data_IF_571430538749
#
_entry.id   IF_571430538749
#
_cell.length_a   1.000
_cell.length_b   1.000
_cell.length_c   1.000
_cell.angle_alpha   90.00
_cell.angle_beta   90.00
_cell.angle_gamma   90.00
#
_symmetry.space_group_name_H-M   'P 1'
#
loop_
_entity.id
_entity.type
_entity.pdbx_description
1 polymer ?
#
# COMPACT_ATOMS: atom_id res chain seq x y z
N UNK A 1 -12.95 -4.27 -24.36
CA UNK A 1 -12.03 -5.01 -23.34
C UNK A 1 -13.36 -5.98 -22.62
N UNK A 2 -14.40 -6.16 -22.82
CA UNK A 2 -15.37 -7.58 -22.41
C UNK A 2 -15.14 -8.64 -23.01
N UNK A 3 -15.33 -8.60 -24.12
CA UNK A 3 -14.58 -9.95 -25.04
C UNK A 3 -12.83 -10.37 -24.65
N UNK A 4 -12.23 -9.71 -24.43
CA UNK A 4 -10.90 -9.78 -24.15
C UNK A 4 -10.45 -10.31 -22.72
N UNK A 5 -11.65 -9.87 -21.41
CA UNK A 5 -11.86 -10.51 -20.27
C UNK A 5 -12.40 -11.94 -20.58
N UNK A 6 -13.41 -12.23 -21.32
CA UNK A 6 -14.33 -13.60 -21.78
C UNK A 6 -13.31 -14.36 -22.11
N UNK A 7 -12.37 -13.75 -22.68
CA UNK A 7 -11.48 -14.91 -23.78
C UNK A 7 -10.14 -15.06 -22.64
N UNK A 8 -10.15 -14.39 -22.05
CA UNK A 8 -8.81 -14.48 -20.86
C UNK A 8 -9.72 -15.86 -19.72
N UNK A 9 -10.56 -15.27 -19.51
CA UNK A 9 -11.04 -16.77 -18.42
C UNK A 9 -11.42 -17.75 -19.33
N UNK A 10 -11.82 -18.34 -19.97
CA UNK A 10 -11.95 -19.23 -21.23
C UNK A 10 -10.88 -20.03 -21.41
N UNK A 11 -9.84 -19.09 -22.25
CA UNK A 11 -8.70 -19.73 -22.47
C UNK A 11 -7.47 -19.45 -21.82
N UNK A 12 -7.25 -18.82 -20.82
CA UNK A 12 -5.92 -19.07 -20.30
C UNK A 12 -5.99 -19.89 -19.06
N UNK A 13 -5.46 -20.48 -18.19
CA UNK A 13 -5.15 -21.41 -17.02
C UNK A 13 -4.43 -20.50 -15.74
N UNK A 14 -5.54 -20.67 -15.04
CA UNK A 14 -4.84 -19.64 -13.22
C UNK A 14 -4.38 -20.52 -12.20
N UNK A 15 -2.75 -20.02 -12.16
CA UNK A 15 -2.04 -20.51 -11.24
C UNK A 15 -1.81 -19.48 -10.52
N UNK A 16 -3.30 -18.54 -10.09
CA UNK A 16 -2.95 -17.54 -8.65
C UNK A 16 -2.00 -18.22 -7.44
N UNK A 17 -0.88 -17.38 -7.06
CA UNK A 17 -0.33 -17.56 -6.28
C UNK A 17 0.45 -16.11 -4.98
N UNK A 18 0.24 -16.24 -4.00
CA UNK A 18 0.61 -14.98 -3.01
C UNK A 18 1.97 -14.72 -3.36
N UNK A 19 2.04 -13.39 -2.95
CA UNK A 19 3.91 -12.79 -2.99
C UNK A 19 4.96 -13.73 -2.18
N UNK A 20 3.93 -14.16 -0.97
CA UNK A 20 4.70 -14.91 0.02
C UNK A 20 4.00 -15.48 1.04
N UNK A 21 4.79 -16.64 2.09
CA UNK A 21 3.69 -17.05 2.97
C UNK A 21 3.97 -16.16 4.23
N UNK A 22 2.55 -16.37 4.75
CA UNK A 22 2.49 -16.06 6.42
C UNK A 22 3.56 -16.22 7.16
N UNK A 23 3.84 -17.03 6.71
CA UNK A 23 4.83 -18.23 7.74
C UNK A 23 6.40 -17.21 7.85
N UNK A 24 6.40 -16.72 6.78
CA UNK A 24 8.17 -15.90 7.05
C UNK A 24 7.70 -15.38 8.23
N UNK A 25 9.39 -14.37 8.05
CA UNK A 25 9.67 -13.07 8.96
C UNK A 25 9.04 -11.86 8.53
N UNK A 26 8.62 -10.71 9.76
CA UNK A 26 8.08 -9.71 8.78
C UNK A 26 8.88 -9.12 7.97
N UNK A 27 10.05 -9.07 8.06
CA UNK A 27 11.66 -8.52 7.25
C UNK A 27 11.10 -9.02 5.78
N UNK A 28 10.90 -10.52 5.94
CA UNK A 28 11.18 -11.77 4.62
C UNK A 28 9.86 -10.86 3.83
N UNK A 29 8.56 -11.25 4.33
CA UNK A 29 7.17 -10.55 3.96
C UNK A 29 7.67 -9.67 3.11
N UNK A 30 8.19 -8.19 3.98
CA UNK A 30 8.46 -6.96 3.47
C UNK A 30 8.97 -7.08 2.48
N UNK A 31 10.40 -7.91 2.41
CA UNK A 31 11.64 -8.01 1.23
C UNK A 31 10.67 -8.42 0.14
N UNK A 32 9.40 -9.69 0.40
CA UNK A 32 8.95 -10.12 -1.38
C UNK A 32 8.45 -9.42 -2.24
N UNK A 33 7.71 -8.54 -1.03
CA UNK A 33 6.66 -7.43 -1.48
C UNK A 33 7.66 -6.70 -2.50
N UNK A 34 8.42 -5.82 -1.68
CA UNK A 34 9.48 -5.05 -2.66
C UNK A 34 10.50 -5.95 -3.91
N UNK A 35 10.99 -6.89 -3.34
CA UNK A 35 11.31 -7.49 -4.82
C UNK A 35 10.38 -8.16 -5.70
N UNK A 36 9.65 -8.83 -5.30
CA UNK A 36 8.78 -9.46 -6.57
C UNK A 36 7.65 -8.38 -7.36
N UNK A 37 7.16 -7.53 -6.43
CA UNK A 37 5.96 -6.28 -6.84
C UNK A 37 6.62 -5.28 -7.75
N UNK A 38 7.82 -5.02 -6.55
CA UNK A 38 8.40 -3.59 -7.04
C UNK A 38 9.50 -3.32 -7.81
N UNK A 39 10.34 -4.67 -7.76
CA UNK A 39 11.45 -4.83 -8.23
C UNK A 39 12.76 -3.78 -7.42
N UNK A 40 12.38 -3.25 -6.26
CA UNK A 40 13.40 -3.29 -5.44
C UNK A 40 14.49 -4.31 -5.28
N UNK A 41 15.60 -4.07 -5.48
CA UNK A 41 16.99 -4.47 -4.74
C UNK A 41 16.42 -5.14 -3.58
N UNK A 42 16.26 -4.63 -2.60
CA UNK A 42 16.66 -4.76 -0.93
C UNK A 42 15.47 -4.03 -0.23
N UNK A 43 15.25 -3.88 1.02
CA UNK A 43 14.63 -2.72 2.04
C UNK A 43 15.30 -3.14 3.35
N UNK A 44 15.88 -1.28 3.37
CA UNK A 44 16.20 -0.82 4.64
C UNK A 44 15.08 -0.45 5.52
N UNK A 45 15.55 -0.49 6.96
CA UNK A 45 14.61 -1.22 8.05
C UNK A 45 15.23 0.11 9.03
N UNK A 46 14.60 0.84 9.63
CA UNK A 46 15.04 2.33 10.37
C UNK A 46 15.06 1.53 11.55
N UNK A 47 15.94 1.88 12.97
CA UNK A 47 16.32 1.28 14.16
C UNK A 47 14.88 1.11 15.13
N UNK A 48 13.73 1.89 14.64
CA UNK A 48 12.02 2.18 15.58
C UNK A 48 11.41 0.97 14.78
N UNK A 49 11.38 0.68 13.18
CA UNK A 49 11.14 -0.06 12.89
C UNK A 49 11.10 -1.27 12.95
N UNK A 50 12.54 -1.91 13.39
CA UNK A 50 13.36 -3.51 13.82
C UNK A 50 12.84 -2.85 15.12
N UNK A 51 13.18 -2.13 16.08
CA UNK A 51 12.10 -2.46 17.38
C UNK A 51 10.85 -2.72 17.77
N UNK A 52 9.93 -2.35 16.57
CA UNK A 52 8.56 -2.65 16.50
C UNK A 52 8.48 -3.73 15.56
N UNK A 53 8.98 -4.75 15.15
CA UNK A 53 8.84 -5.81 14.63
C UNK A 53 9.48 -6.94 15.38
N UNK A 54 10.52 -6.80 16.15
CA UNK A 54 10.70 -7.71 17.42
C UNK A 54 9.92 -7.23 18.46
N UNK A 55 9.18 -6.37 18.89
CA UNK A 55 8.09 -6.52 19.44
C UNK A 55 6.59 -7.28 19.37
N UNK A 56 6.26 -7.31 18.08
CA UNK A 56 5.27 -7.47 17.17
C UNK A 56 5.78 -9.32 16.85
N UNK A 57 6.94 -9.60 17.10
CA UNK A 57 7.33 -11.38 17.03
C UNK A 57 6.91 -11.90 18.20
N UNK A 58 7.40 -11.06 19.36
CA UNK A 58 7.31 -11.27 20.73
C UNK A 58 6.10 -11.61 21.24
N UNK A 59 5.03 -10.49 20.86
CA UNK A 59 3.64 -10.94 20.91
C UNK A 59 2.61 -11.80 19.65
N UNK A 60 4.13 -12.67 19.20
CA UNK A 60 2.86 -13.70 18.12
C UNK A 60 2.27 -13.24 17.27
N UNK A 61 2.20 -11.61 17.07
CA UNK A 61 1.82 -11.11 15.76
C UNK A 61 2.29 -11.18 14.37
N UNK A 62 3.39 -11.81 14.52
CA UNK A 62 4.13 -11.78 13.16
C UNK A 62 3.34 -12.63 12.07
N UNK A 63 2.69 -13.31 12.35
CA UNK A 63 1.73 -14.67 11.03
C UNK A 63 0.90 -13.67 10.82
N UNK A 64 0.67 -12.26 10.41
CA UNK A 64 -0.08 -11.34 10.09
C UNK A 64 0.46 -11.25 8.71
N UNK A 65 -0.31 -11.27 7.50
CA UNK A 65 -0.39 -10.58 6.47
C UNK A 65 0.33 -8.76 6.29
N UNK A 66 1.10 -8.24 5.83
CA UNK A 66 1.45 -6.55 5.86
C UNK A 66 1.27 -6.23 4.20
N UNK A 67 0.62 -4.96 4.71
CA UNK A 67 0.22 -3.84 4.25
C UNK A 67 1.32 -2.90 3.32
N UNK A 68 1.71 -2.65 2.48
CA UNK A 68 3.08 -1.43 2.64
C UNK A 68 2.07 -0.24 2.13
N UNK A 69 2.68 1.03 2.95
CA UNK A 69 2.33 2.09 3.52
C UNK A 69 2.82 3.05 2.24
N UNK A 70 3.64 3.47 1.14
CA UNK A 70 3.97 4.07 0.04
C UNK A 70 3.39 4.94 -0.21
N UNK A 71 3.97 5.41 -0.92
CA UNK A 71 3.21 6.95 -2.33
C UNK A 71 3.14 5.73 -3.28
N UNK A 72 2.10 6.08 -3.93
CA UNK A 72 1.42 5.37 -4.96
C UNK A 72 1.54 5.99 -6.47
N UNK A 73 2.12 7.11 -6.63
CA UNK A 73 3.16 7.85 -7.83
C UNK A 73 4.24 6.55 -8.26
N UNK A 74 4.94 6.02 -7.79
CA UNK A 74 6.38 5.33 -8.34
C UNK A 74 5.95 4.04 -7.21
N UNK A 75 6.79 2.87 -8.26
CA UNK A 75 7.10 1.89 -7.75
C UNK A 75 8.05 1.90 -6.29
N UNK A 76 8.92 2.56 -5.98
CA UNK A 76 9.80 2.96 -5.50
C UNK A 76 8.70 3.92 -4.49
N UNK A 77 9.39 3.77 -3.26
CA UNK A 77 8.93 5.24 -2.18
C UNK A 77 9.33 6.32 -2.24
N UNK A 78 9.87 6.64 -3.51
CA UNK A 78 10.32 7.85 -4.07
C UNK A 78 9.77 8.53 -5.34
N UNK A 79 8.35 9.19 -4.88
CA UNK A 79 7.59 9.97 -6.12
C UNK A 79 7.87 10.30 -7.55
N UNK A 80 8.88 11.23 -7.85
CA UNK A 80 9.36 11.30 -8.30
C UNK A 80 9.72 9.91 -9.32
N UNK A 81 10.50 8.67 -9.19
CA UNK A 81 11.13 7.77 -9.75
C UNK A 81 9.87 7.32 -10.73
N UNK A 82 9.88 7.86 -12.05
CA UNK A 82 8.21 7.35 -12.66
C UNK A 82 9.09 5.94 -13.43
N UNK A 83 7.99 5.51 -14.06
CA UNK A 83 8.05 4.08 -15.17
C UNK A 83 8.24 3.11 -14.33
N UNK A 84 9.51 2.32 -15.03
CA UNK A 84 9.79 1.07 -14.40
C UNK A 84 11.49 1.37 -13.39
N UNK A 85 11.63 1.90 -12.50
CA UNK A 85 13.11 2.11 -11.98
C UNK A 85 13.50 1.08 -11.44
N UNK A 86 14.95 1.10 -11.53
CA UNK A 86 15.60 -0.52 -11.01
C UNK A 86 16.66 0.13 -9.90
N UNK A 87 17.40 -0.56 -8.99
CA UNK A 87 18.55 -0.70 -8.50
C UNK A 87 17.79 0.60 -7.03
N UNK A 88 16.87 0.55 -7.06
CA UNK A 88 16.42 1.62 -5.70
C UNK A 88 16.32 0.28 -4.49
N UNK A 89 15.96 0.71 -3.31
CA UNK A 89 15.76 0.13 -2.13
C UNK A 89 14.55 0.85 -1.63
N UNK A 90 13.70 -0.30 -0.58
CA UNK A 90 13.15 0.72 0.40
C UNK A 90 13.21 0.98 1.53
N UNK A 91 12.74 1.93 2.01
CA UNK A 91 13.25 2.27 3.66
C UNK A 91 11.71 2.46 3.77
N UNK A 92 11.89 1.28 5.19
CA UNK A 92 10.69 0.86 6.51
C UNK A 92 10.78 2.06 7.40
N UNK A 93 10.27 2.87 7.94
CA UNK A 93 10.77 3.67 8.61
C UNK A 93 9.87 3.57 10.50
N UNK A 94 8.65 2.95 10.02
CA UNK A 94 8.23 2.15 11.32
C UNK A 94 7.25 1.42 10.77
N UNK A 95 6.50 0.40 12.07
CA UNK A 95 5.84 -0.63 11.53
C UNK A 95 4.45 -0.73 13.07
N UNK A 96 3.46 -0.92 12.50
CA UNK A 96 2.08 -0.53 13.25
C UNK A 96 1.12 -2.10 12.99
N UNK A 97 0.79 -2.27 13.87
CA UNK A 97 -0.44 -3.51 13.72
C UNK A 97 -1.77 -3.30 13.99
N UNK A 98 -2.69 -3.42 12.95
CA UNK A 98 -4.28 -3.15 13.03
C UNK A 98 -4.72 -5.05 13.58
N UNK A 99 -4.85 -5.18 14.30
CA UNK A 99 -4.57 -6.47 14.58
C UNK A 99 -6.94 -6.76 14.54
N UNK A 100 -7.61 -5.91 14.63
CA UNK A 100 -8.72 -6.15 14.31
C UNK A 100 -9.18 -6.24 12.61
N UNK A 101 -8.20 -5.70 11.92
CA UNK A 101 -7.85 -5.80 10.31
C UNK A 101 -7.04 -7.27 9.66
N UNK A 102 -6.18 -7.66 11.16
CA UNK A 102 -5.72 -9.11 10.98
C UNK A 102 -4.24 -8.90 9.76
N UNK A 103 -3.35 -7.42 9.80
CA UNK A 103 -2.73 -7.12 9.19
C UNK A 103 -1.58 -6.15 9.94
N UNK A 104 -0.37 -6.33 9.60
CA UNK A 104 0.92 -5.46 9.74
C UNK A 104 1.09 -4.04 8.95
N UNK A 105 1.37 -2.70 9.01
CA UNK A 105 1.15 -1.84 8.35
C UNK A 105 2.69 -1.47 8.80
N UNK A 106 3.43 -1.48 7.11
CA UNK A 106 5.28 -1.47 6.89
C UNK A 106 5.06 0.28 6.48
N UNK A 107 5.48 1.36 7.27
CA UNK A 107 5.50 2.79 7.00
C UNK A 107 6.64 3.46 5.81
N UNK A 108 6.53 3.17 4.56
CA UNK A 108 7.97 3.89 4.05
C UNK A 108 7.95 5.18 3.41
N UNK A 109 7.10 6.05 3.96
CA UNK A 109 7.27 7.18 3.88
C UNK A 109 6.09 8.25 4.97
N UNK A 110 5.63 9.35 4.58
CA UNK A 110 4.90 10.58 5.30
C UNK A 110 3.27 10.08 4.15
N UNK A 111 2.55 9.47 4.79
CA UNK A 111 1.33 9.29 4.76
C UNK A 111 -0.14 10.20 5.09
N UNK A 112 -0.57 10.90 4.42
CA UNK A 112 -1.20 11.57 4.87
C UNK A 112 -3.16 11.15 5.54
N UNK A 113 -2.87 10.50 7.17
CA UNK A 113 -4.32 9.85 7.30
C UNK A 113 -5.72 10.85 7.38
N UNK A 114 -5.47 12.53 7.24
CA UNK A 114 -6.34 13.51 7.82
C UNK A 114 -6.06 14.60 6.37
N UNK A 115 -6.32 14.61 4.85
CA UNK A 115 -6.87 15.90 4.26
C UNK A 115 -7.12 16.70 4.61
N UNK A 116 -6.43 17.85 4.26
CA UNK A 116 -6.83 19.14 4.59
C UNK A 116 -8.00 19.85 3.11
N UNK A 117 -8.79 20.57 3.23
CA UNK A 117 -9.51 21.46 2.47
C UNK A 117 -8.92 22.26 1.60
N UNK A 118 -8.81 22.43 0.25
CA UNK A 118 -8.36 23.21 -0.83
C UNK A 118 -8.19 24.96 -0.35
N UNK A 119 -7.73 25.47 -1.33
CA UNK A 119 -7.45 26.75 -0.65
C UNK A 119 -9.10 27.51 -1.21
N UNK A 120 -9.92 26.84 -2.12
CA UNK A 120 -11.05 27.02 -2.51
C UNK A 120 -11.94 25.99 -2.53
N UNK A 121 -12.85 25.56 -1.02
CA UNK A 121 -13.43 24.37 -0.79
C UNK A 121 -14.53 24.61 -1.68
N UNK A 122 -15.06 22.93 -2.55
CA UNK A 122 -16.19 22.73 -3.68
C UNK A 122 -17.48 23.08 -2.64
N UNK A 123 -17.30 23.11 -1.22
CA UNK A 123 -18.46 23.65 -0.29
C UNK A 123 -18.80 24.77 -0.79
N UNK A 124 -17.94 25.69 -0.93
CA UNK A 124 -18.34 26.77 -1.19
C UNK A 124 -19.34 27.30 -2.52
N UNK A 125 -19.51 26.09 -3.51
CA UNK A 125 -20.61 26.46 -4.76
C UNK A 125 -21.13 24.78 -4.65
N UNK A 126 -21.29 24.43 -3.61
CA UNK A 126 -22.53 23.23 -3.08
C UNK A 126 -23.66 23.82 -3.00
N UNK A 127 -24.95 24.04 -3.22
CA UNK A 127 -26.38 24.20 -3.45
C UNK A 127 -27.39 23.76 -3.31
N UNK A 128 -28.46 23.41 -3.55
CA UNK A 128 -30.35 22.80 -3.40
C UNK A 128 -30.68 24.07 -4.58
N UNK A 129 -31.29 23.95 -5.60
CA UNK A 129 -32.03 24.82 -5.91
C UNK A 129 -33.96 24.19 -5.66
N UNK A 130 -35.08 25.30 -6.08
CA UNK A 130 -36.07 25.03 -5.54
C UNK A 130 -36.97 23.54 -6.00
N UNK A 131 -36.31 23.01 -6.79
CA UNK A 131 -36.09 21.65 -7.34
C UNK A 131 -35.89 20.25 -6.45
N UNK A 132 -34.79 20.94 -6.07
CA UNK A 132 -34.42 19.48 -4.68
C UNK A 132 -33.00 19.27 -5.62
N UNK A 133 -32.51 20.21 -6.85
CA UNK A 133 -31.38 19.28 -7.79
C UNK A 133 -30.05 19.86 -6.77
N UNK A 134 -28.83 18.92 -6.70
CA UNK A 134 -27.96 19.31 -6.42
C UNK A 134 -26.76 19.72 -6.82
N UNK A 135 -26.48 21.16 -6.61
CA UNK A 135 -25.15 21.83 -7.78
C UNK A 135 -23.82 21.61 -7.15
N UNK A 136 -23.03 21.60 -8.03
CA UNK A 136 -21.81 21.46 -7.32
C UNK A 136 -20.92 20.35 -6.50
N UNK A 137 -21.20 19.29 -6.81
CA UNK A 137 -21.24 17.70 -5.80
C UNK A 137 -20.52 17.10 -7.07
N UNK A 138 -20.69 17.69 -8.63
CA UNK A 138 -19.83 16.37 -9.21
C UNK A 138 -19.39 17.28 -10.13
#
# INVERSE_FOLDING_TARGET
MAHKVVNAIENQPNEFRFAYDVELSIKDKIRAIAQKVYGAEDVDFSAEASAEIASLEKLGLDKMPVCMAKTQYSLSDNAKLLGCPEGFRITVRGITVSSGAGFIVALCGNMMKMPGLPKVPAAEKIDVDAEGVIHGLF
#
